data_IF_342230749059
#
_entry.id   IF_342230749059
#
_cell.length_a   1.000
_cell.length_b   1.000
_cell.length_c   1.000
_cell.angle_alpha   90.00
_cell.angle_beta   90.00
_cell.angle_gamma   90.00
#
_symmetry.space_group_name_H-M   'P 1'
#
loop_
_entity.id
_entity.type
_entity.pdbx_description
1 polymer ?
#
# COMPACT_ATOMS: atom_id res chain seq x y z
N UNK A 1 -0.76 5.41 -7.02
CA UNK A 1 0.08 5.89 -6.10
C UNK A 1 0.76 3.77 -6.06
N UNK A 2 2.28 3.91 -6.22
CA UNK A 2 2.98 2.53 -6.59
C UNK A 2 2.71 1.93 -4.99
N UNK A 3 2.87 2.15 -3.59
CA UNK A 3 2.78 1.37 -2.43
C UNK A 3 1.81 0.67 -2.38
N UNK A 4 0.62 0.42 -3.41
CA UNK A 4 -0.15 -0.44 -3.05
C UNK A 4 0.02 -1.97 -3.78
N UNK A 5 1.30 -1.36 -4.28
CA UNK A 5 1.65 -3.31 -5.29
C UNK A 5 2.43 -3.82 -3.96
N UNK A 6 2.35 -3.50 -2.77
CA UNK A 6 3.24 -4.56 -1.47
C UNK A 6 2.63 -5.80 -1.42
N UNK A 7 3.07 -6.58 -1.46
CA UNK A 7 2.57 -8.01 -1.39
C UNK A 7 3.18 -8.32 -0.11
N UNK A 8 3.67 -7.71 0.97
CA UNK A 8 4.05 -7.63 2.41
C UNK A 8 5.23 -9.50 2.13
N UNK A 9 6.02 -9.01 1.04
CA UNK A 9 7.09 -10.09 1.55
C UNK A 9 7.94 -10.34 2.30
N UNK A 10 8.06 -9.22 3.31
CA UNK A 10 9.53 -9.04 4.19
C UNK A 10 10.95 -8.97 3.56
N UNK A 11 10.77 -8.92 2.17
CA UNK A 11 12.26 -8.59 1.81
C UNK A 11 12.96 -7.69 1.71
N UNK A 12 12.20 -6.15 1.54
CA UNK A 12 12.98 -5.19 2.42
C UNK A 12 13.47 -5.30 4.06
N UNK A 13 12.57 -5.79 4.76
CA UNK A 13 13.01 -6.13 6.00
C UNK A 13 14.15 -6.85 6.46
N UNK A 14 14.18 -7.75 5.65
CA UNK A 14 15.45 -8.52 5.76
C UNK A 14 17.01 -8.24 4.98
N UNK A 15 16.68 -6.79 3.97
CA UNK A 15 17.76 -6.26 3.05
C UNK A 15 18.09 -5.14 3.80
N UNK A 16 17.54 -4.80 4.76
CA UNK A 16 17.65 -3.51 5.20
C UNK A 16 18.88 -3.40 6.47
N UNK A 17 20.05 -2.65 6.61
CA UNK A 17 21.04 -2.87 7.73
C UNK A 17 21.06 -2.36 8.99
N UNK A 18 19.42 -1.63 8.95
CA UNK A 18 19.01 -1.23 10.24
C UNK A 18 18.54 -2.16 11.17
N UNK A 19 17.54 -3.18 10.43
CA UNK A 19 16.87 -4.05 11.41
C UNK A 19 17.36 -5.07 11.79
N UNK A 20 18.20 -5.07 11.85
CA UNK A 20 19.60 -6.23 12.76
C UNK A 20 20.20 -5.61 13.67
N UNK A 21 20.37 -4.31 13.74
CA UNK A 21 20.91 -3.19 15.36
C UNK A 21 19.75 -3.00 16.02
N UNK A 22 18.39 -2.74 15.94
CA UNK A 22 17.69 -2.21 16.92
C UNK A 22 16.22 -2.83 16.52
N UNK A 23 15.26 -2.49 17.51
CA UNK A 23 14.06 -2.38 17.52
C UNK A 23 13.55 -1.55 16.63
N UNK A 24 12.95 -2.25 14.86
CA UNK A 24 12.61 -1.33 14.30
C UNK A 24 11.32 -2.15 13.58
N UNK A 25 10.79 -1.15 13.39
CA UNK A 25 8.97 -1.77 12.77
C UNK A 25 9.28 -2.12 11.18
N UNK A 26 10.68 -1.55 10.49
CA UNK A 26 11.35 -1.92 9.39
C UNK A 26 10.35 -0.72 8.15
N UNK A 27 10.83 -0.85 6.83
CA UNK A 27 10.63 -0.31 5.87
C UNK A 27 8.90 -0.54 5.49
N UNK A 28 8.83 -1.94 5.88
CA UNK A 28 7.47 -2.37 5.16
C UNK A 28 5.97 -1.54 5.54
N UNK A 29 6.16 -1.70 7.06
CA UNK A 29 5.47 -0.99 7.76
C UNK A 29 5.33 0.69 7.93
N UNK A 30 6.44 1.38 7.65
CA UNK A 30 6.56 2.66 7.84
C UNK A 30 6.07 3.16 6.33
N UNK A 31 6.73 1.99 5.23
CA UNK A 31 5.57 2.69 3.89
C UNK A 31 4.01 2.38 3.61
N UNK A 32 4.02 1.44 4.56
CA UNK A 32 2.47 1.34 4.58
C UNK A 32 1.16 2.74 5.23
N UNK A 33 1.95 2.36 6.34
CA UNK A 33 1.76 3.82 7.17
C UNK A 33 1.74 5.05 6.42
N UNK A 34 2.74 5.10 5.38
CA UNK A 34 2.40 6.38 4.11
C UNK A 34 1.38 5.95 3.31
N UNK A 35 1.31 4.81 3.44
CA UNK A 35 0.51 4.57 1.80
C UNK A 35 -1.16 4.92 2.46
N UNK A 36 -1.15 4.56 3.24
CA UNK A 36 -3.11 4.75 4.18
C UNK A 36 -3.02 6.58 4.53
N UNK A 37 -2.01 7.29 4.98
CA UNK A 37 -1.60 8.54 4.82
C UNK A 37 -1.78 9.01 4.07
N UNK A 38 -1.40 8.71 2.65
CA UNK A 38 -1.93 9.67 1.66
C UNK A 38 -3.08 9.18 1.07
N UNK A 39 -4.18 8.25 1.31
CA UNK A 39 -5.31 8.07 0.76
C UNK A 39 -6.56 9.31 1.02
N UNK A 40 -6.85 9.66 0.63
CA UNK A 40 -7.71 10.64 0.31
C UNK A 40 -9.08 10.13 1.49
N UNK A 41 -9.24 8.87 1.60
CA UNK A 41 -10.27 8.32 2.30
C UNK A 41 -10.13 8.71 3.51
N UNK A 42 -8.84 7.60 4.29
CA UNK A 42 -8.39 7.48 5.39
C UNK A 42 -8.53 8.84 6.31
N UNK A 43 -9.20 8.82 7.53
CA UNK A 43 -9.02 9.84 8.10
C UNK A 43 -8.20 9.41 9.84
N UNK A 44 -7.25 8.02 9.59
CA UNK A 44 -6.78 7.78 10.79
C UNK A 44 -5.45 8.15 10.73
N UNK A 45 -4.84 9.23 10.23
CA UNK A 45 -3.94 9.76 9.94
C UNK A 45 -2.61 9.55 11.75
N UNK A 46 -3.89 10.63 12.32
CA UNK A 46 -3.07 10.76 13.89
C UNK A 46 -2.69 9.52 14.30
N UNK A 47 -3.65 8.99 14.57
CA UNK A 47 -3.43 7.55 15.09
C UNK A 47 -2.20 6.73 14.91
N UNK A 48 -2.22 6.49 13.36
CA UNK A 48 -1.48 5.94 12.69
C UNK A 48 0.37 6.27 12.76
N UNK A 49 0.05 8.06 12.98
CA UNK A 49 1.49 8.79 13.27
C UNK A 49 1.74 8.28 14.95
N UNK A 50 1.23 8.10 15.64
CA UNK A 50 1.56 8.18 17.09
C UNK A 50 2.04 6.34 16.52
N UNK A 51 1.35 5.25 16.28
CA UNK A 51 1.79 4.26 16.65
C UNK A 51 3.36 4.09 15.72
N UNK A 52 3.81 4.81 14.64
CA UNK A 52 5.48 4.87 14.13
C UNK A 52 6.13 5.85 14.28
N UNK A 53 5.59 7.33 15.11
CA UNK A 53 6.84 8.14 15.00
C UNK A 53 8.16 7.89 15.49
N UNK A 54 8.20 7.13 16.90
CA UNK A 54 9.06 6.56 17.08
C UNK A 54 10.46 5.88 16.79
N UNK A 55 9.86 5.06 15.13
CA UNK A 55 10.64 4.25 14.21
C UNK A 55 11.09 5.37 13.25
N UNK A 56 9.82 6.55 13.00
CA UNK A 56 10.95 7.22 11.42
C UNK A 56 11.95 7.73 11.72
N UNK A 57 13.25 7.49 13.21
CA UNK A 57 14.19 8.34 13.18
C UNK A 57 15.21 7.50 12.52
N UNK A 58 14.70 6.36 12.87
CA UNK A 58 16.10 4.64 11.95
C UNK A 58 16.60 4.85 11.03
N UNK A 59 15.37 5.10 10.05
CA UNK A 59 15.62 5.06 8.03
C UNK A 59 17.40 6.28 8.20
N UNK A 60 18.21 5.45 7.66
CA UNK A 60 19.11 6.47 7.08
C UNK A 60 19.57 5.98 6.29
N UNK A 61 18.38 5.62 5.02
CA UNK A 61 18.11 6.19 3.65
C UNK A 61 19.06 5.22 2.84
N UNK A 62 19.93 3.57 3.26
CA UNK A 62 20.71 2.95 2.50
C UNK A 62 20.35 2.28 1.65
N UNK A 63 18.50 2.39 1.41
CA UNK A 63 18.04 2.16 0.19
C UNK A 63 17.66 0.55 -0.45
N UNK A 64 18.61 0.02 0.27
CA UNK A 64 18.63 -1.56 0.03
C UNK A 64 17.36 -2.39 -0.20
N UNK A 65 16.26 -1.43 0.54
CA UNK A 65 14.98 -2.22 0.65
C UNK A 65 14.04 -1.94 -0.74
N UNK A 66 14.49 -0.45 -1.47
CA UNK A 66 13.94 -0.87 -2.47
C UNK A 66 14.75 -1.56 -3.67
N UNK A 67 15.70 -1.49 -3.73
CA UNK A 67 16.87 -2.57 -4.72
C UNK A 67 16.01 -3.75 -4.59
N UNK A 68 15.81 -4.35 -3.67
CA UNK A 68 15.40 -5.88 -3.30
C UNK A 68 14.37 -6.14 -4.10
N UNK A 69 12.93 -5.19 -4.01
CA UNK A 69 11.22 -5.17 -4.51
C UNK A 69 10.98 -5.66 -5.24
N UNK A 70 10.72 -7.10 -5.03
CA UNK A 70 10.23 -7.66 -6.66
C UNK A 70 9.65 -6.93 -7.54
N UNK A 71 8.10 -6.41 -6.89
CA UNK A 71 7.22 -5.32 -6.59
C UNK A 71 7.54 -3.98 -7.52
N UNK A 72 9.10 -3.59 -7.67
CA UNK A 72 9.09 -2.45 -7.97
C UNK A 72 8.85 -1.53 -7.00
N UNK A 73 8.09 -1.53 -5.88
CA UNK A 73 8.10 -0.60 -5.15
C UNK A 73 9.02 -0.03 -4.06
N UNK A 74 9.29 1.23 -3.29
CA UNK A 74 10.12 1.99 -3.45
C UNK A 74 9.27 2.47 -1.77
N UNK A 75 10.01 1.46 -1.22
CA UNK A 75 9.85 1.62 0.64
C UNK A 75 10.30 2.52 0.92
N UNK A 76 11.57 3.09 0.43
CA UNK A 76 12.86 4.33 0.95
C UNK A 76 11.98 5.62 0.75
N UNK A 77 11.35 5.74 -0.60
CA UNK A 77 10.30 7.33 -0.72
C UNK A 77 8.98 6.90 0.00
N UNK A 78 8.66 5.68 -0.02
CA UNK A 78 7.76 5.94 0.97
C UNK A 78 7.72 6.40 2.30
N UNK A 79 8.84 6.44 3.17
CA UNK A 79 9.51 6.72 4.00
C UNK A 79 9.56 7.83 4.36
N UNK A 80 10.46 8.65 3.42
CA UNK A 80 10.85 9.80 3.30
C UNK A 80 9.24 10.41 3.29
N UNK A 81 8.66 10.57 2.47
CA UNK A 81 7.18 10.83 2.43
C UNK A 81 6.28 11.30 3.69
N UNK A 82 6.41 9.78 4.06
CA UNK A 82 5.62 9.60 5.68
C UNK A 82 6.65 10.89 6.69
N UNK A 83 8.06 10.70 6.88
CA UNK A 83 8.67 12.21 7.36
C UNK A 83 8.23 13.59 6.98
N UNK A 84 7.95 13.65 5.75
CA UNK A 84 7.63 14.80 5.48
C UNK A 84 6.31 15.16 5.79
N UNK A 85 5.45 14.78 6.01
CA UNK A 85 4.19 14.38 6.49
C UNK A 85 3.76 14.49 7.81
N UNK A 86 4.58 13.98 8.57
CA UNK A 86 4.69 13.96 9.84
C UNK A 86 5.49 15.17 10.47
N UNK A 87 6.52 15.94 9.67
CA UNK A 87 7.05 17.16 10.36
C UNK A 87 6.50 18.37 9.93
N UNK A 88 5.36 18.24 8.62
CA UNK A 88 4.26 19.09 8.26
C UNK A 88 3.50 18.87 9.22
N UNK A 89 2.91 17.92 9.94
CA UNK A 89 1.90 17.83 10.92
C UNK A 89 2.02 18.45 12.14
N UNK A 90 3.43 18.07 12.41
CA UNK A 90 4.01 18.80 13.82
C UNK A 90 4.26 20.22 13.84
N UNK A 91 4.02 20.73 12.79
CA UNK A 91 4.74 22.07 12.71
C UNK A 91 3.02 22.96 12.48
N UNK A 92 2.93 22.51 11.17
CA UNK A 92 1.26 23.13 10.70
C UNK A 92 -0.21 22.56 11.51
N UNK A 93 -0.10 21.28 11.95
CA UNK A 93 -1.68 20.71 13.06
C UNK A 93 -2.04 20.37 11.53
N UNK A 94 -3.19 19.88 12.33
CA UNK A 94 -4.09 19.07 11.30
C UNK A 94 -4.69 19.66 10.26
N UNK A 95 -4.74 19.79 9.00
CA UNK A 95 -5.74 19.76 8.06
C UNK A 95 -6.25 19.33 7.90
N UNK A 96 -7.37 19.06 8.38
CA UNK A 96 -8.53 18.25 8.24
C UNK A 96 -9.11 18.32 6.75
N UNK A 97 -8.37 17.42 5.78
CA UNK A 97 -9.09 16.84 4.57
C UNK A 97 -10.68 16.04 4.85
N UNK A 98 -11.41 16.95 4.00
CA UNK A 98 -12.96 16.47 4.08
C UNK A 98 -12.66 15.16 3.64
N UNK A 99 -12.75 13.49 4.08
CA UNK A 99 -12.80 12.52 2.81
C UNK A 99 -13.47 12.40 1.87
N UNK A 100 -12.76 11.53 1.12
CA UNK A 100 -13.79 11.70 -0.49
C UNK A 100 -14.58 10.99 -0.42
N UNK A 101 -16.17 11.10 -0.49
CA UNK A 101 -16.91 10.15 0.00
C UNK A 101 -16.72 8.67 -0.60
N UNK A 102 -17.05 7.87 0.62
CA UNK A 102 -16.83 6.51 0.16
C UNK A 102 -18.11 5.70 -0.85
N UNK A 103 -17.44 5.29 -1.52
CA UNK A 103 -18.93 4.42 -2.30
C UNK A 103 -19.68 3.42 -1.20
N UNK A 104 -20.63 4.01 -1.64
CA UNK A 104 -21.86 2.72 -0.31
C UNK A 104 -21.52 1.88 -0.68
N UNK A 105 -21.54 0.82 -0.07
CA UNK A 105 -21.57 -0.61 0.08
C UNK A 105 -22.28 -1.10 -0.84
N UNK A 106 -22.21 -2.05 -1.78
CA UNK A 106 -22.83 -2.59 -2.73
C UNK A 106 -24.32 -3.34 -2.00
N UNK A 107 -25.32 -2.90 -2.76
CA UNK A 107 -26.67 -3.81 -1.65
C UNK A 107 -26.31 -5.53 -1.88
N UNK A 108 -26.91 -5.77 -1.00
CA UNK A 108 -26.70 -7.49 -0.83
C UNK A 108 -27.23 -8.22 -2.37
N UNK A 109 -26.43 -8.76 -2.90
CA UNK A 109 -26.26 -9.70 -4.03
C UNK A 109 -26.89 -8.63 -5.62
N UNK A 110 -25.91 -7.33 -5.45
CA UNK A 110 -25.77 -6.75 -6.22
C UNK A 110 -24.64 -7.01 -7.15
N UNK A 111 -24.87 -7.85 -8.59
CA UNK A 111 -23.51 -8.60 -9.02
C UNK A 111 -22.10 -7.49 -9.45
N UNK A 112 -20.92 -7.98 -9.03
CA UNK A 112 -20.18 -7.08 -9.03
C UNK A 112 -20.20 -7.63 -10.62
N UNK A 113 -19.69 -6.28 -11.27
CA UNK A 113 -19.27 -5.97 -13.05
C UNK A 113 -17.93 -6.82 -12.84
N UNK A 114 -18.05 -7.99 -13.53
CA UNK A 114 -16.32 -8.30 -14.18
C UNK A 114 -15.85 -7.57 -15.55
N UNK A 115 -14.18 -7.05 -15.89
CA UNK A 115 -14.36 -6.37 -16.71
C UNK A 115 -14.44 -7.36 -17.92
N UNK A 116 -14.59 -6.38 -19.44
CA UNK A 116 -14.73 -7.22 -20.22
C UNK A 116 -13.19 -7.97 -20.39
N UNK A 117 -13.73 -9.45 -21.15
CA UNK A 117 -11.92 -9.81 -21.05
C UNK A 117 -11.79 -9.60 -22.11
N UNK A 118 -9.78 -9.05 -21.94
CA UNK A 118 -9.30 -8.40 -22.57
C UNK A 118 -8.15 -9.28 -23.47
N UNK A 119 -8.41 -10.85 -23.47
CA UNK A 119 -7.91 -11.59 -24.95
C UNK A 119 -8.79 -11.87 -25.90
N UNK A 120 -8.62 -11.85 -26.49
CA UNK A 120 -9.86 -12.32 -28.14
C UNK A 120 -10.11 -13.97 -27.75
N UNK A 121 -11.39 -14.48 -28.14
CA UNK A 121 -12.00 -15.74 -27.75
C UNK A 121 -12.56 -15.88 -26.37
N UNK A 122 -12.01 -14.82 -25.34
CA UNK A 122 -12.31 -15.65 -23.90
C UNK A 122 -13.91 -15.39 -23.74
N UNK A 123 -14.56 -14.52 -24.91
CA UNK A 123 -16.09 -14.91 -24.01
C UNK A 123 -16.65 -16.26 -24.57
N UNK A 124 -16.19 -16.72 -25.79
CA UNK A 124 -16.43 -17.58 -26.36
C UNK A 124 -15.66 -19.00 -25.62
N UNK A 125 -14.84 -18.79 -24.79
CA UNK A 125 -13.87 -19.98 -24.12
C UNK A 125 -14.67 -19.62 -22.86
N UNK A 126 -15.41 -18.78 -22.19
CA UNK A 126 -15.97 -18.74 -20.42
C UNK A 126 -17.23 -19.09 -20.77
N UNK A 127 -17.86 -18.97 -22.21
CA UNK A 127 -19.00 -19.51 -22.73
C UNK A 127 -19.04 -21.49 -23.04
N UNK A 128 -18.08 -21.69 -22.75
CA UNK A 128 -17.64 -23.14 -23.51
C UNK A 128 -17.24 -23.59 -21.85
N UNK A 129 -16.45 -23.23 -20.66
CA UNK A 129 -16.22 -23.55 -19.33
C UNK A 129 -17.71 -23.62 -19.11
N UNK A 130 -19.02 -22.35 -19.52
CA UNK A 130 -20.05 -22.42 -18.51
C UNK A 130 -21.05 -23.52 -18.82
N UNK A 131 -20.30 -23.95 -19.61
CA UNK A 131 -20.91 -25.49 -20.59
C UNK A 131 -20.96 -26.84 -20.22
N UNK A 132 -19.80 -26.42 -19.54
CA UNK A 132 -18.54 -27.63 -19.06
C UNK A 132 -17.86 -28.51 -20.08
N UNK A 133 -17.67 -27.92 -21.10
CA UNK A 133 -16.98 -28.36 -22.24
C UNK A 133 -15.19 -28.34 -21.68
N UNK A 134 -14.69 -29.11 -21.84
CA UNK A 134 -13.20 -29.17 -21.50
C UNK A 134 -12.10 -28.41 -22.37
N UNK A 135 -11.24 -27.03 -21.55
CA UNK A 135 -10.59 -26.63 -22.44
C UNK A 135 -9.73 -27.73 -23.31
N UNK A 136 -8.84 -27.17 -24.33
CA UNK A 136 -8.35 -28.65 -25.53
C UNK A 136 -6.74 -27.82 -24.76
#
# INVERSE_FOLDING_TARGET
>A
MQFTYCISCGLCYSACPTSSLRDWLGPQALMTAYRFSADSRDSGFKERLEAVKDHLGFCHLANSCSEVCPKGVDPSLGIQLLRRKANRFSLLGDRKRKPRGLVPPREKGEPIPYPEPTVEGAEEEISRLLRGEKSR
#
